data_IF_741334071746
#
_entry.id   IF_741334071746
#
_cell.length_a   1.000
_cell.length_b   1.000
_cell.length_c   1.000
_cell.angle_alpha   90.00
_cell.angle_beta   90.00
_cell.angle_gamma   90.00
#
_symmetry.space_group_name_H-M   'P 1'
#
loop_
_entity.id
_entity.type
_entity.pdbx_description
1 polymer ?
#
# COMPACT_ATOMS: atom_id res chain seq x y z
N UNK A 1 -0.30 -1.14 -17.66
CA UNK A 1 0.32 -2.59 -18.20
C UNK A 1 0.40 -3.38 -16.58
N UNK A 2 -0.23 -4.10 -16.72
CA UNK A 2 -0.36 -4.86 -14.99
C UNK A 2 1.00 -5.96 -15.26
N UNK A 3 1.78 -5.30 -14.62
CA UNK A 3 3.46 -5.80 -14.34
C UNK A 3 2.74 -7.51 -12.76
N UNK A 4 2.36 -8.62 -13.13
CA UNK A 4 2.31 -9.38 -12.11
C UNK A 4 3.84 -9.84 -11.26
N UNK A 5 3.68 -9.41 -9.65
CA UNK A 5 4.73 -8.94 -9.67
C UNK A 5 4.83 -10.37 -7.62
N UNK A 6 5.72 -11.03 -7.46
CA UNK A 6 5.85 -11.74 -6.42
C UNK A 6 6.16 -10.70 -5.37
N UNK A 7 4.86 -10.16 -4.72
CA UNK A 7 4.84 -9.18 -3.47
C UNK A 7 5.26 -9.90 -2.11
N UNK A 8 6.32 -9.85 -1.63
CA UNK A 8 6.92 -10.53 -0.05
C UNK A 8 6.30 -9.48 0.98
N UNK A 9 5.07 -9.70 0.57
CA UNK A 9 4.29 -9.20 1.78
C UNK A 9 4.36 -9.88 3.38
N UNK A 10 5.35 -9.90 3.84
CA UNK A 10 4.74 -10.19 5.43
C UNK A 10 3.54 -9.59 5.82
N UNK A 11 2.10 -10.63 5.85
CA UNK A 11 1.53 -10.12 5.38
C UNK A 11 0.65 -8.83 6.53
N UNK A 12 0.29 -8.22 6.14
CA UNK A 12 -0.74 -6.93 6.94
C UNK A 12 -2.25 -7.03 6.04
N UNK A 13 -3.04 -7.87 6.78
CA UNK A 13 -4.27 -7.73 5.76
C UNK A 13 -5.49 -6.72 6.15
N UNK A 14 -5.69 -6.14 4.83
CA UNK A 14 -6.27 -5.20 5.17
C UNK A 14 -7.57 -5.81 5.11
N UNK A 15 -7.99 -6.29 6.24
CA UNK A 15 -9.92 -6.96 6.42
C UNK A 15 -10.69 -5.90 6.44
N UNK A 16 -10.72 -5.12 5.48
CA UNK A 16 -11.52 -3.94 5.13
C UNK A 16 -12.75 -4.28 4.04
N UNK A 17 -12.73 -5.53 3.46
CA UNK A 17 -13.81 -5.96 2.05
C UNK A 17 -14.34 -6.81 2.86
N UNK A 18 -14.09 -7.40 4.29
CA UNK A 18 -15.26 -8.50 4.73
C UNK A 18 -16.66 -7.96 5.50
N UNK A 19 -16.86 -6.31 5.69
CA UNK A 19 -17.98 -5.46 6.42
C UNK A 19 -19.06 -5.48 5.73
N UNK A 20 -19.77 -5.68 4.42
CA UNK A 20 -20.28 -5.86 3.74
C UNK A 20 -21.25 -6.53 2.96
N UNK A 21 -20.96 -8.16 3.02
CA UNK A 21 -21.50 -9.02 2.69
C UNK A 21 -22.32 -9.56 3.62
N UNK A 22 -22.65 -9.71 4.83
CA UNK A 22 -22.98 -10.19 6.21
C UNK A 22 -24.02 -9.31 6.75
N UNK A 23 -24.31 -8.18 7.03
CA UNK A 23 -25.16 -7.19 6.80
C UNK A 23 -26.23 -6.62 5.83
N UNK A 24 -25.87 -6.90 4.95
CA UNK A 24 -26.88 -6.57 4.18
C UNK A 24 -28.19 -7.45 3.05
N UNK A 25 -27.99 -8.80 4.05
CA UNK A 25 -28.58 -9.99 3.36
C UNK A 25 -30.16 -10.14 4.98
N UNK A 26 -30.09 -9.91 6.03
CA UNK A 26 -31.00 -10.46 7.19
C UNK A 26 -31.52 -8.76 7.18
N UNK A 27 -31.35 -7.47 6.67
CA UNK A 27 -32.34 -6.63 7.11
C UNK A 27 -33.24 -6.19 6.16
N UNK A 28 -33.93 -7.12 4.97
CA UNK A 28 -34.64 -6.71 3.89
C UNK A 28 -35.73 -7.42 3.81
N UNK A 29 -36.09 -8.98 5.02
CA UNK A 29 -37.00 -10.02 4.55
C UNK A 29 -37.45 -10.04 5.99
N UNK A 30 -38.17 -9.26 6.80
CA UNK A 30 -38.99 -8.96 8.00
C UNK A 30 -39.23 -7.83 8.76
N UNK A 31 -39.53 -6.85 7.22
CA UNK A 31 -40.44 -5.68 7.71
C UNK A 31 -41.65 -5.79 6.90
N UNK A 32 -42.75 -6.58 7.52
CA UNK A 32 -44.09 -6.69 7.02
C UNK A 32 -44.38 -6.53 8.31
N UNK A 33 -45.81 -5.81 8.69
CA UNK A 33 -46.35 -5.54 9.82
C UNK A 33 -46.23 -3.86 10.71
N UNK A 34 -46.22 -3.00 10.77
CA UNK A 34 -46.54 -1.82 11.08
C UNK A 34 -46.69 -2.00 12.74
N UNK A 35 -46.81 -0.68 13.08
CA UNK A 35 -47.19 0.09 13.76
C UNK A 35 -46.84 0.44 14.77
N UNK A 36 -46.93 1.98 15.40
CA UNK A 36 -47.25 2.75 16.42
C UNK A 36 -45.13 3.56 17.22
N UNK A 37 -45.30 4.20 17.55
CA UNK A 37 -44.78 5.03 18.96
C UNK A 37 -43.22 5.31 19.01
N UNK A 38 -42.89 6.31 17.91
CA UNK A 38 -42.56 7.40 18.63
C UNK A 38 -41.79 7.86 19.91
N UNK A 39 -40.54 7.12 19.77
CA UNK A 39 -39.87 7.31 21.13
C UNK A 39 -38.53 6.93 20.41
N UNK A 40 -38.03 7.60 19.68
CA UNK A 40 -36.81 7.12 18.83
C UNK A 40 -36.07 8.04 18.17
N UNK A 41 -36.45 9.17 18.17
CA UNK A 41 -35.82 10.39 18.27
C UNK A 41 -34.90 11.17 18.63
N UNK A 42 -34.78 10.76 19.85
CA UNK A 42 -33.49 11.67 20.46
C UNK A 42 -32.21 10.55 20.40
N UNK A 43 -32.35 9.30 20.07
CA UNK A 43 -31.47 8.47 20.04
C UNK A 43 -30.56 8.58 18.48
N UNK A 44 -31.05 8.53 17.89
CA UNK A 44 -30.57 8.95 16.06
C UNK A 44 -30.07 10.07 15.89
N UNK A 45 -30.26 11.55 16.70
CA UNK A 45 -28.85 12.51 16.65
C UNK A 45 -27.93 11.78 17.67
N UNK A 46 -27.53 11.29 18.29
CA UNK A 46 -26.12 10.85 19.06
C UNK A 46 -25.36 9.85 18.30
N UNK A 47 -26.38 9.05 17.51
CA UNK A 47 -25.74 7.72 16.94
C UNK A 47 -24.47 8.49 16.03
N UNK A 48 -25.61 8.85 14.97
CA UNK A 48 -24.78 10.01 13.80
C UNK A 48 -23.41 10.73 14.00
N UNK A 49 -23.52 11.15 15.30
CA UNK A 49 -22.36 12.16 15.52
C UNK A 49 -20.99 11.54 15.92
N UNK A 50 -21.59 9.97 16.99
CA UNK A 50 -20.38 9.31 17.06
C UNK A 50 -19.75 8.89 15.80
N UNK A 51 -20.91 8.18 14.64
CA UNK A 51 -20.73 7.33 13.40
C UNK A 51 -19.73 8.42 12.93
N UNK A 52 -20.03 9.91 12.33
CA UNK A 52 -18.78 10.57 11.48
C UNK A 52 -17.58 10.56 12.51
N UNK A 53 -17.77 10.63 13.56
CA UNK A 53 -16.39 11.07 14.31
C UNK A 53 -15.22 9.62 14.04
N UNK A 54 -16.21 8.41 14.20
CA UNK A 54 -15.73 6.71 14.31
C UNK A 54 -14.33 6.80 12.32
N UNK A 55 -15.75 7.24 11.53
CA UNK A 55 -15.43 6.95 10.24
C UNK A 55 -13.77 8.19 9.39
N UNK A 56 -13.35 9.23 10.05
CA UNK A 56 -12.18 9.51 10.12
C UNK A 56 -10.83 9.16 10.80
N UNK A 57 -11.01 8.64 12.19
CA UNK A 57 -9.53 7.89 12.68
C UNK A 57 -8.90 6.49 12.36
N UNK A 58 -9.79 6.04 10.98
CA UNK A 58 -9.36 4.98 10.59
C UNK A 58 -8.16 4.63 9.17
N UNK A 59 -7.85 5.64 8.77
CA UNK A 59 -6.86 5.91 7.75
C UNK A 59 -5.44 6.84 7.98
N UNK A 60 -4.83 6.54 8.83
CA UNK A 60 -3.81 7.07 9.33
C UNK A 60 -2.60 5.86 9.60
N UNK A 61 -2.93 5.27 8.57
CA UNK A 61 -1.56 4.59 8.23
C UNK A 61 -0.90 4.50 7.34
N UNK A 62 0.63 5.02 8.09
CA UNK A 62 1.90 5.27 6.77
C UNK A 62 2.05 4.11 5.88
N UNK A 63 1.93 4.58 4.63
CA UNK A 63 2.15 3.48 3.28
C UNK A 63 3.60 3.66 3.31
N UNK A 64 4.31 2.63 3.30
CA UNK A 64 5.64 2.00 3.00
C UNK A 64 5.90 2.40 1.44
N UNK A 65 6.99 3.24 1.25
CA UNK A 65 6.83 2.99 -0.53
C UNK A 65 7.52 1.88 -1.01
N UNK A 66 7.11 1.31 -2.45
CA UNK A 66 7.49 0.40 -3.20
C UNK A 66 8.58 0.46 -3.40
N UNK A 67 9.15 -0.40 -3.72
CA UNK A 67 10.55 -0.31 -3.92
C UNK A 67 10.67 -2.13 -4.87
N UNK A 68 10.72 -1.92 -5.85
CA UNK A 68 10.24 -3.16 -7.26
C UNK A 68 11.82 -2.99 -7.75
N UNK A 69 12.20 -4.59 -7.81
CA UNK A 69 13.63 -4.64 -8.38
C UNK A 69 13.08 -5.71 -9.02
N UNK A 70 14.19 -5.58 -10.78
CA UNK A 70 13.85 -6.22 -11.89
C UNK A 70 14.87 -7.24 -11.99
N UNK A 71 14.74 -8.87 -11.83
CA UNK A 71 15.34 -9.53 -11.88
C UNK A 71 15.20 -10.71 -12.64
N UNK A 72 16.29 -11.64 -12.71
CA UNK A 72 16.50 -12.81 -13.60
C UNK A 72 16.73 -14.23 -13.11
N UNK A 73 16.48 -15.26 -13.05
CA UNK A 73 16.83 -16.77 -12.65
C UNK A 73 18.12 -16.88 -13.85
N UNK A 74 19.11 -17.62 -13.70
CA UNK A 74 19.93 -17.58 -12.39
C UNK A 74 20.96 -15.71 -12.44
N UNK A 75 20.57 -15.29 -11.27
CA UNK A 75 21.69 -14.02 -11.13
C UNK A 75 22.10 -13.71 -10.15
N UNK A 76 23.51 -13.80 -10.12
CA UNK A 76 24.18 -13.60 -8.70
C UNK A 76 24.43 -12.57 -8.08
N UNK A 77 24.08 -11.38 -8.97
CA UNK A 77 24.63 -9.67 -8.89
C UNK A 77 23.18 -9.45 -8.19
N UNK A 78 22.00 -10.05 -8.35
CA UNK A 78 20.73 -9.94 -8.13
C UNK A 78 20.53 -10.62 -6.37
N UNK A 79 21.11 -11.86 -5.91
CA UNK A 79 21.14 -11.93 -5.00
C UNK A 79 22.00 -11.11 -3.53
N UNK A 80 22.98 -10.92 -4.29
CA UNK A 80 24.10 -10.29 -3.60
C UNK A 80 23.11 -8.45 -3.20
N UNK A 81 22.59 -7.84 -4.04
CA UNK A 81 21.85 -6.96 -4.17
C UNK A 81 20.99 -7.13 -3.32
N UNK A 82 19.91 -8.27 -3.20
CA UNK A 82 18.70 -8.96 -2.07
C UNK A 82 19.63 -8.16 -1.01
N UNK A 83 20.35 -9.20 -0.36
CA UNK A 83 21.50 -8.72 0.80
C UNK A 83 21.97 -7.89 1.75
N UNK A 84 22.42 -6.42 0.12
CA UNK A 84 22.44 -4.95 0.89
C UNK A 84 20.92 -4.72 1.41
N UNK A 85 20.01 -5.02 1.09
CA UNK A 85 18.84 -4.46 1.13
C UNK A 85 18.24 -4.78 2.14
N UNK A 86 18.46 -5.97 2.88
CA UNK A 86 17.93 -6.49 4.24
C UNK A 86 17.93 -5.53 5.32
N UNK A 87 19.16 -4.82 5.62
CA UNK A 87 18.88 -3.60 6.64
C UNK A 87 17.96 -3.02 6.41
N UNK A 88 17.15 -2.41 5.06
CA UNK A 88 16.26 -1.42 5.00
C UNK A 88 15.08 -2.23 4.52
N UNK A 89 14.78 -3.26 4.54
CA UNK A 89 13.45 -4.08 4.28
C UNK A 89 12.12 -3.28 4.94
N UNK A 90 11.98 -2.90 6.59
CA UNK A 90 11.58 -2.31 7.55
C UNK A 90 10.97 -1.15 6.81
N UNK A 91 11.64 0.16 5.77
CA UNK A 91 11.45 1.31 5.42
C UNK A 91 10.62 1.15 4.14
N UNK A 92 10.25 0.12 3.34
CA UNK A 92 9.98 -0.03 2.37
C UNK A 92 9.60 -1.37 1.72
N UNK A 93 8.54 -2.05 1.10
CA UNK A 93 8.01 -2.87 0.33
C UNK A 93 8.92 -3.73 -0.81
N UNK A 94 9.58 -4.59 -0.99
CA UNK A 94 10.41 -4.81 -1.59
C UNK A 94 9.13 -5.85 -2.31
N UNK A 95 9.33 -5.07 -3.82
CA UNK A 95 8.24 -6.26 -4.96
C UNK A 95 9.33 -6.50 -6.04
N UNK A 96 9.42 -8.08 -6.35
CA UNK A 96 10.29 -8.43 -7.45
C UNK A 96 9.79 -8.81 -8.49
N UNK A 97 10.28 -8.35 -9.71
CA UNK A 97 9.57 -8.59 -11.53
C UNK A 97 10.28 -9.29 -12.08
N UNK A 98 10.04 -10.39 -11.76
CA UNK A 98 11.32 -11.40 -13.05
C UNK A 98 10.86 -10.87 -14.65
N UNK A 99 12.00 -10.97 -15.16
CA UNK A 99 11.82 -9.90 -16.56
C UNK A 99 11.48 -11.09 -17.48
N UNK A 100 12.13 -12.16 -17.32
CA UNK A 100 11.94 -13.58 -17.97
C UNK A 100 10.71 -14.13 -18.72
N UNK A 101 9.73 -13.55 -17.71
CA UNK A 101 8.37 -13.90 -17.50
C UNK A 101 7.60 -13.26 -18.81
N UNK A 102 6.73 -13.72 -19.38
CA UNK A 102 6.02 -13.24 -21.06
C UNK A 102 5.57 -11.84 -20.46
N UNK A 103 4.91 -11.92 -19.52
CA UNK A 103 3.92 -11.15 -19.44
C UNK A 103 5.01 -9.37 -19.03
N UNK A 104 5.93 -9.95 -18.77
CA UNK A 104 7.53 -8.51 -18.59
C UNK A 104 8.19 -8.18 -19.33
N UNK A 105 7.74 -8.65 -20.94
CA UNK A 105 9.01 -8.56 -22.12
C UNK A 105 8.94 -7.05 -22.64
N UNK A 106 8.55 -6.24 -22.01
CA UNK A 106 8.64 -5.11 -22.06
C UNK A 106 10.01 -4.44 -20.91
N UNK A 107 9.84 -4.92 -19.99
CA UNK A 107 11.13 -4.93 -19.41
C UNK A 107 12.37 -5.23 -19.44
N UNK A 108 11.90 -6.90 -20.16
CA UNK A 108 13.29 -7.66 -20.56
C UNK A 108 13.68 -6.84 -21.49
N UNK A 109 13.14 -6.50 -22.59
CA UNK A 109 13.81 -5.67 -23.61
C UNK A 109 14.87 -4.21 -23.66
N UNK A 110 14.15 -3.49 -22.56
CA UNK A 110 14.61 -2.34 -21.74
C UNK A 110 15.85 -3.44 -20.73
N UNK A 111 15.80 -4.06 -19.82
CA UNK A 111 16.61 -4.18 -18.59
C UNK A 111 17.66 -5.50 -19.00
N UNK A 112 17.89 -6.08 -20.06
CA UNK A 112 18.31 -7.66 -20.20
C UNK A 112 19.65 -7.39 -19.63
N UNK A 113 20.67 -6.42 -20.37
CA UNK A 113 21.89 -6.03 -19.58
C UNK A 113 21.90 -5.16 -18.75
N UNK A 114 20.97 -4.99 -17.76
CA UNK A 114 21.51 -3.81 -16.67
C UNK A 114 20.63 -4.30 -15.38
N UNK A 115 20.13 -5.48 -15.30
CA UNK A 115 20.16 -5.63 -14.24
C UNK A 115 20.89 -5.97 -12.91
N UNK A 116 20.56 -6.10 -11.51
CA UNK A 116 19.48 -5.40 -10.98
C UNK A 116 19.20 -3.85 -11.33
N UNK A 117 17.87 -3.92 -11.55
CA UNK A 117 17.29 -2.45 -12.13
C UNK A 117 16.46 -2.64 -10.50
N UNK A 118 16.13 -1.02 -9.92
CA UNK A 118 15.38 -0.92 -8.73
C UNK A 118 14.69 0.41 -9.27
N UNK A 119 13.65 0.01 -9.20
CA UNK A 119 12.64 1.46 -8.94
C UNK A 119 11.60 1.79 -7.61
N UNK A 120 11.71 2.78 -7.38
CA UNK A 120 11.10 3.23 -6.04
C UNK A 120 9.59 4.02 -6.28
N UNK A 121 8.18 3.75 -5.89
CA UNK A 121 6.80 3.64 -6.20
C UNK A 121 7.16 4.02 -7.89
N UNK A 122 7.48 2.98 -8.51
CA UNK A 122 7.06 3.09 -9.98
C UNK A 122 8.54 4.09 -10.96
N UNK A 123 9.38 4.84 -10.34
CA UNK A 123 10.27 5.76 -10.51
C UNK A 123 11.87 4.99 -10.87
N UNK A 124 12.36 4.98 -11.72
CA UNK A 124 13.90 4.41 -11.63
C UNK A 124 14.44 5.06 -10.81
N UNK A 125 15.43 4.53 -9.68
CA UNK A 125 16.08 5.09 -8.70
C UNK A 125 17.33 4.58 -9.20
N UNK A 126 17.78 3.24 -9.37
CA UNK A 126 19.19 3.09 -9.77
C UNK A 126 19.39 1.45 -10.54
N UNK A 127 20.35 0.99 -10.76
CA UNK A 127 21.09 0.04 -11.43
C UNK A 127 22.39 -0.36 -10.97
N UNK A 128 22.45 -2.00 -11.91
CA UNK A 128 24.02 -2.63 -11.90
C UNK A 128 24.00 -2.92 -10.37
N UNK A 129 24.30 -2.49 -9.71
CA UNK A 129 24.55 -2.04 -8.04
C UNK A 129 23.63 -0.99 -7.03
N UNK A 130 23.53 -1.70 -5.90
CA UNK A 130 23.18 -0.98 -4.77
C UNK A 130 23.62 0.07 -3.81
N UNK A 131 23.21 1.12 -3.79
CA UNK A 131 23.70 2.26 -3.83
C UNK A 131 22.83 2.98 -2.69
N UNK A 132 23.06 2.71 -1.16
CA UNK A 132 22.67 2.93 -0.23
C UNK A 132 22.54 4.67 -0.01
N UNK A 133 23.52 5.33 -0.32
CA UNK A 133 23.55 6.53 -0.05
C UNK A 133 22.31 7.06 -0.89
N UNK A 134 21.79 6.75 -1.87
CA UNK A 134 20.69 7.26 -2.86
C UNK A 134 19.62 6.88 -2.26
N UNK A 135 19.38 5.57 -2.27
CA UNK A 135 18.55 5.08 -1.54
C UNK A 135 18.23 5.77 -0.19
N UNK A 136 18.51 5.96 0.87
CA UNK A 136 18.64 6.79 1.54
C UNK A 136 18.16 8.26 1.89
N UNK A 137 18.61 8.54 1.09
CA UNK A 137 18.49 9.92 0.67
C UNK A 137 17.01 10.22 -0.03
N UNK A 138 16.35 9.16 -0.98
CA UNK A 138 15.23 9.40 -1.40
C UNK A 138 14.51 8.68 -0.07
N UNK A 139 14.54 8.06 0.60
CA UNK A 139 13.09 7.38 1.39
C UNK A 139 13.23 8.91 2.79
N UNK A 140 14.49 9.23 2.86
CA UNK A 140 14.40 10.36 3.98
C UNK A 140 13.77 11.74 3.38
N UNK A 141 13.50 11.51 1.95
CA UNK A 141 12.94 13.02 1.39
C UNK A 141 11.25 12.47 1.66
N UNK A 142 11.00 11.37 1.45
CA UNK A 142 9.90 10.46 0.93
C UNK A 142 9.22 11.16 2.90
N UNK A 143 10.18 10.53 3.44
CA UNK A 143 9.52 10.66 5.27
C UNK A 143 9.25 11.84 5.70
N UNK A 144 10.35 12.78 4.94
CA UNK A 144 9.96 14.34 5.38
C UNK A 144 9.18 14.88 4.33
N UNK A 145 8.63 14.87 3.16
CA UNK A 145 7.49 15.17 2.27
C UNK A 145 5.77 14.67 3.38
N UNK A 146 5.63 13.32 3.81
CA UNK A 146 5.08 12.95 4.63
C UNK A 146 4.61 13.44 5.76
N UNK A 147 5.89 13.99 6.65
CA UNK A 147 5.40 14.44 7.82
C UNK A 147 4.76 16.13 7.56
N UNK A 148 5.19 16.55 6.30
CA UNK A 148 4.68 17.91 6.26
C UNK A 148 3.28 18.11 5.64
N UNK A 149 3.33 16.64 5.08
CA UNK A 149 1.41 17.05 4.54
C UNK A 149 0.62 16.17 5.51
N UNK A 150 1.12 15.52 6.69
CA UNK A 150 0.41 15.45 7.23
C UNK A 150 0.32 16.63 8.58
N UNK A 151 1.03 17.95 8.54
CA UNK A 151 0.68 18.60 9.83
C UNK A 151 -0.08 20.19 8.51
N UNK A 152 -0.32 19.76 7.31
CA UNK A 152 -1.05 20.59 6.37
C UNK A 152 -2.75 20.02 6.62
N UNK A 153 -2.83 18.58 6.83
CA UNK A 153 -4.14 17.89 7.29
C UNK A 153 -4.60 18.78 8.17
N UNK A 154 -3.67 18.51 9.57
CA UNK A 154 -4.43 19.02 10.99
C UNK A 154 -5.05 20.46 10.93
N UNK A 155 -5.38 21.22 9.70
CA UNK A 155 -5.44 23.16 9.74
C UNK A 155 -7.21 22.90 9.09
N UNK A 156 -7.82 21.66 8.92
CA UNK A 156 -9.07 21.50 8.20
C UNK A 156 -10.25 20.76 8.78
N UNK A 157 -9.88 20.68 10.66
CA UNK A 157 -10.90 20.78 11.04
C UNK A 157 -10.97 21.76 12.58
N UNK A 158 -11.17 23.27 12.18
CA UNK A 158 -12.27 24.38 13.18
C UNK A 158 -13.05 24.88 12.72
#
# INVERSE_FOLDING_TARGET
>A
MLVKTKVWSSGRINHCAYSYCFMCLLFLHRHIMQGLMHKHLWQLRCFARLLLAVQWRYCSQKQLPILTLFTKNPCPLCDEAKQELEPYKHRFLLQEVDILLPENKVWYERYKYDIPVFHLNGQFLMMHRVNTTVLEKRLGRMEHKESTLRAHDTHHVE
#
